data_IF_804659383977
#
_entry.id   IF_804659383977
#
_cell.length_a   1.000
_cell.length_b   1.000
_cell.length_c   1.000
_cell.angle_alpha   90.00
_cell.angle_beta   90.00
_cell.angle_gamma   90.00
#
_symmetry.space_group_name_H-M   'P 1'
#
loop_
_entity.id
_entity.type
_entity.pdbx_description
1 polymer ?
#
# COMPACT_ATOMS: atom_id res chain seq x y z
N UNK A 1 -3.49 31.19 -1.54
CA UNK A 1 -4.27 30.05 -0.73
C UNK A 1 -3.20 28.69 -0.23
N UNK A 2 -3.41 28.31 0.99
CA UNK A 2 -3.11 27.48 1.41
C UNK A 2 -3.39 26.20 0.75
N UNK A 3 -2.01 24.96 0.43
CA UNK A 3 -2.62 23.45 0.48
C UNK A 3 -2.58 22.79 2.01
N UNK A 4 -3.04 21.80 2.08
CA UNK A 4 -2.87 21.03 3.14
C UNK A 4 -1.74 20.30 2.74
N UNK A 5 -0.77 20.12 3.63
CA UNK A 5 0.70 18.75 3.20
C UNK A 5 0.19 17.93 2.84
N UNK A 6 -1.11 17.35 3.31
CA UNK A 6 -1.76 15.64 3.35
C UNK A 6 -2.47 16.25 1.53
N UNK A 7 -2.77 17.27 1.05
CA UNK A 7 -3.59 17.04 0.04
C UNK A 7 -2.98 16.05 -0.87
N UNK A 8 -3.47 15.11 -1.66
CA UNK A 8 -3.40 14.22 -2.67
C UNK A 8 -3.76 14.98 -4.31
N UNK A 9 -2.91 14.90 -4.83
CA UNK A 9 -3.51 15.43 -6.29
C UNK A 9 -4.18 13.99 -7.15
N UNK A 10 -5.68 14.46 -7.13
CA UNK A 10 -6.08 13.09 -8.22
C UNK A 10 -5.60 12.62 -9.32
N UNK A 11 -5.01 13.76 -9.81
CA UNK A 11 -4.51 12.97 -11.80
C UNK A 11 -3.11 11.70 -10.80
N UNK A 12 -2.78 11.97 -10.44
CA UNK A 12 -0.95 11.25 -9.74
C UNK A 12 -1.61 10.27 -9.20
N UNK A 13 -3.05 10.29 -8.92
CA UNK A 13 -3.57 8.38 -8.23
C UNK A 13 -4.85 8.61 -8.70
N UNK A 14 -5.00 8.58 -9.67
CA UNK A 14 -6.37 8.24 -10.32
C UNK A 14 -6.90 6.77 -9.59
N UNK A 15 -5.81 5.65 -10.17
CA UNK A 15 -6.32 4.25 -9.96
C UNK A 15 -6.14 4.22 -8.54
N UNK A 16 -5.91 4.36 -7.76
CA UNK A 16 -5.76 4.44 -6.27
C UNK A 16 -6.73 4.77 -5.50
N UNK A 17 -7.36 5.94 -5.88
CA UNK A 17 -8.37 6.67 -5.62
C UNK A 17 -9.65 5.92 -5.52
N UNK A 18 -9.71 5.37 -7.33
CA UNK A 18 -11.12 4.34 -7.60
C UNK A 18 -11.56 3.12 -6.67
N UNK A 19 -9.87 2.64 -6.94
CA UNK A 19 -10.01 1.37 -6.12
C UNK A 19 -10.06 1.54 -4.31
N UNK A 20 -9.89 2.42 -3.75
CA UNK A 20 -10.08 2.66 -2.71
C UNK A 20 -11.12 3.15 -2.51
N UNK A 21 -12.27 4.05 -3.28
CA UNK A 21 -13.21 4.88 -3.57
C UNK A 21 -14.51 3.63 -3.45
N UNK A 22 -14.40 2.08 -4.43
CA UNK A 22 -15.25 1.37 -4.26
C UNK A 22 -15.07 0.69 -2.98
N UNK A 23 -14.10 0.54 -2.13
CA UNK A 23 -14.01 -0.56 -1.40
C UNK A 23 -14.36 0.56 0.20
N UNK A 24 -14.45 1.92 0.03
CA UNK A 24 -15.20 2.74 0.72
C UNK A 24 -16.52 2.09 0.68
N UNK A 25 -17.29 2.32 -0.40
CA UNK A 25 -18.54 2.05 -1.05
C UNK A 25 -18.81 0.74 -0.39
N UNK A 26 -18.19 -0.48 -0.27
CA UNK A 26 -18.61 -1.64 -0.22
C UNK A 26 -18.11 -1.78 1.47
N UNK A 27 -17.21 -1.41 2.51
CA UNK A 27 -17.29 -1.15 3.68
C UNK A 27 -18.35 -0.71 4.43
N UNK A 28 -18.72 0.27 3.56
CA UNK A 28 -19.89 1.13 4.60
C UNK A 28 -21.05 0.35 4.37
N UNK A 29 -21.75 -0.52 3.35
CA UNK A 29 -22.72 -1.17 2.86
C UNK A 29 -22.51 -2.39 3.58
N UNK A 30 -21.48 -3.02 3.86
CA UNK A 30 -21.35 -4.11 5.24
C UNK A 30 -20.90 -3.55 5.92
N UNK A 31 -20.76 -2.78 6.51
CA UNK A 31 -20.34 -2.58 7.79
C UNK A 31 -18.84 -3.18 7.86
N UNK A 32 -17.81 -3.26 6.90
CA UNK A 32 -16.47 -3.69 6.96
C UNK A 32 -15.16 -2.67 7.22
N UNK A 33 -14.17 -3.09 7.69
CA UNK A 33 -12.72 -2.36 7.45
C UNK A 33 -11.78 -2.84 6.31
N UNK A 34 -11.30 -2.17 6.04
CA UNK A 34 -10.04 -1.97 4.73
C UNK A 34 -8.74 -1.69 5.42
N UNK A 35 -7.38 -1.68 4.79
CA UNK A 35 -6.19 -1.41 4.81
C UNK A 35 -5.69 -0.53 3.64
N UNK A 36 -4.91 0.41 4.31
CA UNK A 36 -4.72 1.01 2.67
C UNK A 36 -3.07 0.79 2.92
N UNK A 37 -1.96 -0.13 2.08
CA UNK A 37 -0.44 -0.10 2.35
C UNK A 37 -0.07 1.02 1.22
N UNK A 38 1.06 2.08 1.80
CA UNK A 38 2.11 2.35 0.99
C UNK A 38 3.42 2.15 1.02
N UNK A 39 3.42 0.91 -0.02
CA UNK A 39 4.74 0.25 0.15
C UNK A 39 6.18 1.35 -0.73
N UNK A 40 7.15 1.75 -0.24
CA UNK A 40 8.37 2.31 -0.93
C UNK A 40 9.37 1.39 -0.47
N UNK A 41 10.23 1.16 -1.98
CA UNK A 41 11.16 0.15 -1.75
C UNK A 41 12.35 1.25 -2.56
N UNK A 42 12.67 2.20 -2.32
CA UNK A 42 13.74 3.12 -2.70
C UNK A 42 15.06 2.42 -2.61
N UNK A 43 15.39 1.88 -1.10
CA UNK A 43 16.11 1.42 -0.42
C UNK A 43 16.02 -0.17 -0.78
N UNK A 44 15.37 -1.06 -1.44
CA UNK A 44 15.67 -2.13 -2.26
C UNK A 44 16.60 -2.47 -2.92
N UNK A 45 17.45 -2.95 -2.63
CA UNK A 45 18.71 -3.42 -3.74
C UNK A 45 18.15 -5.24 -3.83
N UNK A 46 17.80 -5.65 -5.08
CA UNK A 46 17.60 -7.12 -4.69
C UNK A 46 19.03 -7.62 -5.20
N UNK A 47 19.22 -9.07 -5.53
CA UNK A 47 20.33 -9.50 -5.68
C UNK A 47 19.76 -10.75 -6.40
N UNK A 48 21.42 -10.98 -7.01
CA UNK A 48 21.10 -12.02 -8.53
C UNK A 48 20.75 -11.35 -9.90
N UNK A 49 19.69 -12.44 -10.58
CA UNK A 49 19.26 -11.70 -11.75
C UNK A 49 18.22 -10.41 -11.54
N UNK A 50 17.86 -10.44 -10.52
CA UNK A 50 16.75 -9.09 -9.46
C UNK A 50 17.89 -7.87 -10.02
N UNK A 51 18.69 -7.88 -9.64
CA UNK A 51 19.74 -6.40 -10.25
C UNK A 51 19.98 -6.01 -11.58
N UNK A 52 19.63 -6.93 -12.30
CA UNK A 52 19.34 -6.48 -13.81
C UNK A 52 18.10 -5.86 -13.54
N UNK A 53 17.15 -5.73 -12.79
CA UNK A 53 15.71 -5.02 -12.58
C UNK A 53 15.75 -3.65 -11.59
N UNK A 54 14.63 -2.76 -12.01
CA UNK A 54 14.48 -2.14 -11.05
C UNK A 54 13.83 -2.77 -9.59
N UNK A 55 13.93 -2.88 -8.67
CA UNK A 55 13.86 -3.27 -7.40
C UNK A 55 12.44 -3.35 -6.98
N UNK A 56 11.58 -1.95 -7.40
CA UNK A 56 10.39 -2.21 -7.27
C UNK A 56 9.39 -2.86 -8.48
N UNK A 57 9.86 -3.29 -9.68
CA UNK A 57 9.34 -3.76 -10.55
C UNK A 57 9.56 -5.45 -9.74
N UNK A 58 10.89 -5.98 -8.93
CA UNK A 58 10.46 -7.28 -8.75
C UNK A 58 9.79 -7.50 -7.30
N UNK A 59 9.57 -6.54 -6.24
CA UNK A 59 9.49 -6.38 -5.19
C UNK A 59 7.60 -6.62 -5.27
N UNK A 60 6.97 -6.13 -6.53
CA UNK A 60 5.50 -5.69 -6.61
C UNK A 60 5.12 -7.06 -7.27
N UNK A 61 5.97 -7.87 -8.23
CA UNK A 61 5.80 -9.32 -8.94
C UNK A 61 5.66 -10.16 -7.84
N UNK A 62 6.97 -10.26 -6.93
CA UNK A 62 6.87 -11.24 -5.87
C UNK A 62 5.90 -11.25 -4.66
N UNK A 63 5.46 -9.94 -4.63
CA UNK A 63 4.60 -9.55 -3.93
C UNK A 63 3.20 -10.01 -4.25
N UNK A 64 2.92 -10.24 -5.23
CA UNK A 64 1.33 -10.85 -6.52
C UNK A 64 1.01 -11.88 -5.73
N UNK A 65 1.95 -12.70 -5.69
CA UNK A 65 2.25 -14.36 -5.33
C UNK A 65 1.69 -14.21 -3.53
N UNK A 66 1.83 -13.21 -2.69
CA UNK A 66 1.46 -13.20 -1.15
C UNK A 66 0.05 -12.66 -0.96
N UNK A 67 -0.79 -11.66 -1.97
CA UNK A 67 -2.26 -11.37 -1.31
C UNK A 67 -3.17 -12.35 -1.69
N UNK A 68 -4.21 -11.73 -1.37
CA UNK A 68 -5.60 -13.01 -1.43
C UNK A 68 -6.18 -12.09 -2.77
N UNK A 69 -7.07 -12.82 -3.72
CA UNK A 69 -7.57 -12.23 -4.48
C UNK A 69 -8.35 -11.11 -4.97
N UNK A 70 -8.86 -11.08 -3.35
CA UNK A 70 -9.45 -9.91 -3.34
C UNK A 70 -9.31 -8.97 -2.60
N UNK A 71 -7.57 -8.74 -2.50
CA UNK A 71 -7.10 -7.70 -2.36
C UNK A 71 -6.85 -7.05 -3.69
N UNK A 72 -6.27 -5.87 -3.68
CA UNK A 72 -5.88 -4.75 -4.87
C UNK A 72 -4.66 -4.41 -4.92
N UNK A 73 -3.77 -4.84 -5.47
CA UNK A 73 -2.38 -4.19 -5.80
C UNK A 73 -1.96 -3.31 -6.94
N UNK A 74 -1.52 -1.93 -6.93
CA UNK A 74 -1.54 -0.77 -7.54
C UNK A 74 -0.12 0.14 -8.07
N UNK A 75 0.32 -0.19 -9.25
CA UNK A 75 2.09 0.14 -9.56
C UNK A 75 2.42 -0.92 -10.04
N UNK A 76 3.33 -0.83 -10.29
CA UNK A 76 4.68 -0.23 -9.03
C UNK A 76 4.74 1.54 -10.34
N UNK A 77 4.97 2.61 -9.78
CA UNK A 77 4.95 3.54 -9.70
C UNK A 77 6.26 4.22 -9.39
N UNK A 78 7.63 4.39 -10.62
CA UNK A 78 8.75 4.70 -9.76
C UNK A 78 9.04 3.65 -8.52
N UNK A 79 9.29 4.12 -7.46
CA UNK A 79 9.70 3.33 -6.32
C UNK A 79 8.43 2.92 -5.38
N UNK A 80 7.11 3.28 -5.71
CA UNK A 80 6.42 2.77 -4.83
C UNK A 80 5.09 2.26 -5.28
N UNK A 81 4.60 1.62 -4.32
CA UNK A 81 2.86 0.61 -4.94
C UNK A 81 2.35 0.46 -3.76
N UNK A 82 1.12 0.22 -3.64
CA UNK A 82 0.08 0.59 -3.26
C UNK A 82 -0.48 -1.05 -3.07
N UNK A 83 -1.20 -1.40 -2.17
CA UNK A 83 -1.78 -2.24 -1.25
C UNK A 83 -2.72 -1.89 -0.58
N UNK A 84 -4.73 -2.65 -1.25
CA UNK A 84 -5.61 -2.43 -0.45
C UNK A 84 -5.85 -3.86 0.26
N UNK A 85 -5.83 -4.05 1.55
CA UNK A 85 -6.04 -5.30 1.68
C UNK A 85 -7.58 -5.52 2.49
N UNK A 86 -8.83 -6.01 1.45
CA UNK A 86 -10.09 -6.15 1.62
C UNK A 86 -10.25 -7.05 3.59
N UNK A 87 -11.38 -6.39 4.21
CA UNK A 87 -11.87 -7.12 5.75
C UNK A 87 -10.42 -6.83 6.55
N UNK A 88 -9.76 -6.16 6.44
CA UNK A 88 -8.05 -5.65 7.23
C UNK A 88 -8.89 -4.76 8.44
N UNK A 89 -8.51 -5.01 9.69
CA UNK A 89 -8.66 -4.05 10.74
C UNK A 89 -7.05 -3.53 11.19
N UNK A 90 -6.92 -2.76 12.16
CA UNK A 90 -5.99 -2.32 12.51
C UNK A 90 -5.22 -3.19 13.09
N UNK A 91 -5.06 -4.11 13.89
CA UNK A 91 -4.80 -5.59 14.24
C UNK A 91 -3.97 -6.02 13.19
N UNK A 92 -5.11 -6.56 11.72
CA UNK A 92 -4.60 -6.94 10.99
C UNK A 92 -3.59 -6.70 10.04
N UNK A 93 -3.83 -5.24 10.13
CA UNK A 93 -3.05 -4.27 9.11
C UNK A 93 -1.76 -4.49 10.05
N UNK A 94 -1.37 -3.89 11.41
CA UNK A 94 -0.32 -4.41 11.88
C UNK A 94 0.40 -5.77 11.32
N UNK A 95 -0.37 -6.73 11.50
CA UNK A 95 0.22 -8.44 11.40
C UNK A 95 0.58 -8.41 9.89
N UNK A 96 -0.04 -8.00 9.65
CA UNK A 96 0.04 -7.88 7.82
C UNK A 96 1.45 -7.49 7.10
N UNK A 97 1.59 -6.21 8.23
CA UNK A 97 2.86 -4.85 7.65
C UNK A 97 3.85 -5.62 8.21
N UNK A 98 3.90 -6.56 9.63
CA UNK A 98 5.44 -7.40 10.33
C UNK A 98 5.20 -8.05 9.30
N UNK A 99 4.64 -9.31 8.49
CA UNK A 99 4.97 -10.50 7.84
C UNK A 99 5.50 -10.24 6.13
N UNK A 100 4.69 -8.68 5.90
CA UNK A 100 5.90 -8.24 4.57
C UNK A 100 7.00 -8.17 4.91
N UNK A 101 7.74 -7.49 6.09
CA UNK A 101 9.14 -6.99 6.53
C UNK A 101 9.71 -8.35 6.46
N UNK A 102 9.26 -9.65 7.45
CA UNK A 102 9.66 -10.62 7.00
C UNK A 102 10.02 -11.54 5.96
N UNK A 103 8.91 -10.82 5.49
CA UNK A 103 9.10 -11.93 3.82
C UNK A 103 10.23 -11.22 3.00
N UNK A 104 10.04 -9.68 3.02
CA UNK A 104 11.21 -9.33 2.59
C UNK A 104 12.22 -9.59 2.36
N UNK A 105 12.81 -9.70 4.25
CA UNK A 105 14.16 -10.17 5.11
C UNK A 105 14.66 -11.60 4.11
N UNK A 106 13.65 -12.48 4.37
CA UNK A 106 13.58 -13.78 3.66
C UNK A 106 13.85 -14.15 2.27
N UNK A 107 13.33 -13.05 1.59
CA UNK A 107 13.64 -13.62 0.04
C UNK A 107 14.53 -12.06 -0.05
N UNK A 108 15.38 -11.41 0.46
CA UNK A 108 16.33 -10.84 0.21
C UNK A 108 15.53 -9.53 -0.92
N UNK A 109 14.39 -8.49 -0.45
CA UNK A 109 14.22 -7.72 -1.57
C UNK A 109 15.12 -6.33 -1.14
N UNK A 110 15.86 -6.36 -0.18
CA UNK A 110 16.33 -5.05 0.36
C UNK A 110 15.54 -4.41 1.45
N UNK A 111 15.70 -3.25 1.67
CA UNK A 111 14.83 -2.22 2.50
C UNK A 111 13.45 -1.80 2.18
N UNK A 112 12.23 -2.02 2.82
CA UNK A 112 11.12 -1.61 2.92
C UNK A 112 10.69 -0.82 3.72
N UNK A 113 9.96 0.51 2.97
CA UNK A 113 9.18 1.33 4.13
C UNK A 113 7.67 1.06 3.96
N UNK A 114 6.86 1.10 4.78
CA UNK A 114 5.52 1.10 4.59
C UNK A 114 4.72 1.71 5.69
N UNK A 115 3.87 2.23 4.76
CA UNK A 115 3.01 3.48 5.89
C UNK A 115 1.33 2.51 5.63
N UNK A 116 0.62 2.26 6.58
CA UNK A 116 -0.91 1.79 6.69
C UNK A 116 -1.77 3.39 6.85
N UNK A 117 -3.13 2.47 6.37
CA UNK A 117 -4.55 3.59 6.82
C UNK A 117 -5.05 2.23 6.86
N UNK A 118 -6.11 2.95 7.79
CA UNK A 118 -7.60 1.93 7.78
C UNK A 118 -8.69 2.27 7.99
N UNK A 119 -9.21 2.13 7.31
CA UNK A 119 -10.99 2.32 7.11
C UNK A 119 -11.72 2.04 8.15
N UNK A 120 -12.35 2.63 8.80
CA UNK A 120 -12.74 3.98 9.09
C UNK A 120 -12.03 5.18 10.01
N UNK A 121 -11.05 3.88 10.50
CA UNK A 121 -10.29 4.77 11.70
C UNK A 121 -9.25 5.74 11.38
N UNK A 122 -8.68 5.62 10.34
CA UNK A 122 -7.82 7.00 9.39
C UNK A 122 -7.77 7.59 8.90
N UNK A 123 -9.59 7.56 8.07
CA UNK A 123 -10.25 8.26 7.17
C UNK A 123 -11.29 7.96 6.50
N UNK A 124 -12.32 8.34 6.14
CA UNK A 124 -13.62 8.13 5.04
C UNK A 124 -13.84 8.82 3.77
N UNK A 125 -12.35 9.48 3.32
CA UNK A 125 -12.36 9.54 2.01
C UNK A 125 -10.93 8.78 1.28
N UNK A 126 -11.22 8.77 -0.09
CA UNK A 126 -9.85 7.84 -0.74
C UNK A 126 -8.49 9.21 -0.39
N UNK A 127 -8.65 10.25 -0.77
CA UNK A 127 -7.26 10.99 -0.31
C UNK A 127 -7.24 11.01 0.88
N UNK A 128 -7.83 10.75 2.25
CA UNK A 128 -7.59 10.85 3.52
C UNK A 128 -6.63 9.88 4.08
N UNK A 129 -7.24 8.62 3.25
CA UNK A 129 -6.79 7.35 3.71
C UNK A 129 -5.34 7.61 2.77
N UNK A 130 -5.34 7.56 1.60
CA UNK A 130 -4.13 7.26 1.25
C UNK A 130 -2.90 8.52 1.25
N UNK A 131 -3.42 9.54 1.87
CA UNK A 131 -2.47 10.41 2.54
C UNK A 131 -1.99 9.99 3.88
N UNK A 132 -2.72 9.53 4.98
CA UNK A 132 -2.56 9.12 5.96
C UNK A 132 -1.42 7.92 5.62
N UNK A 133 -1.63 7.08 4.71
CA UNK A 133 -0.48 5.84 4.60
C UNK A 133 0.88 6.43 3.87
N UNK A 134 0.93 7.24 2.84
CA UNK A 134 1.87 7.94 2.53
C UNK A 134 3.10 8.60 3.75
N UNK A 135 1.85 9.30 4.53
CA UNK A 135 2.62 10.24 5.68
C UNK A 135 3.06 9.32 6.80
N UNK A 136 3.02 8.03 6.60
CA UNK A 136 3.50 6.79 7.76
C UNK A 136 4.52 6.27 7.17
N UNK A 137 5.46 6.58 5.85
CA UNK A 137 6.38 5.60 5.40
C UNK A 137 7.27 6.58 6.38
N UNK A 138 8.54 5.68 6.54
CA UNK A 138 9.33 5.51 7.46
C UNK A 138 10.25 4.76 7.37
#
# INVERSE_FOLDING_TARGET
MFRSRNSIKKRKYKAEIKVIDEEINRSQRYNLNFSVFAVDISHSVPRGLSKLLPGNVVSFHLMQKYIRSYDHMIGPNRRRYYIIFAQTNRDGADAVKQRIHKLAEEQDWGDLTIGTAVYPEDGNTPQALLSKAISELS
#
